data_IF_145185158174
#
_entry.id   IF_145185158174
#
_cell.length_a   1.000
_cell.length_b   1.000
_cell.length_c   1.000
_cell.angle_alpha   90.00
_cell.angle_beta   90.00
_cell.angle_gamma   90.00
#
_symmetry.space_group_name_H-M   'P 1'
#
loop_
_entity.id
_entity.type
_entity.pdbx_description
1 polymer ?
#
# COMPACT_ATOMS: atom_id res chain seq x y z
N UNK A 1 -7.24 -23.43 3.72
CA UNK A 1 -7.27 -22.65 2.27
C UNK A 1 -8.05 -21.52 2.01
N UNK A 2 -9.58 -21.73 2.45
CA UNK A 2 -10.35 -20.81 2.49
C UNK A 2 -10.52 -19.49 3.69
N UNK A 3 -10.22 -19.64 4.43
CA UNK A 3 -9.66 -18.36 5.48
C UNK A 3 -8.64 -17.41 4.91
N UNK A 4 -7.80 -18.18 4.31
CA UNK A 4 -6.72 -17.10 3.64
C UNK A 4 -6.84 -16.39 2.54
N UNK A 5 -7.66 -17.52 1.95
CA UNK A 5 -7.75 -16.49 0.59
C UNK A 5 -8.94 -15.73 1.51
N UNK A 6 -10.03 -15.46 1.71
CA UNK A 6 -10.63 -14.46 2.95
C UNK A 6 -9.86 -13.25 2.91
N UNK A 7 -8.82 -13.68 3.98
CA UNK A 7 -7.86 -12.55 4.60
C UNK A 7 -7.06 -11.58 3.17
N UNK A 8 -6.90 -12.31 2.20
CA UNK A 8 -6.02 -11.80 1.30
C UNK A 8 -6.66 -11.14 0.25
N UNK A 9 -7.92 -11.36 0.19
CA UNK A 9 -9.32 -10.86 -0.63
C UNK A 9 -9.44 -9.25 -0.01
N UNK A 10 -9.45 -9.61 1.67
CA UNK A 10 -9.80 -8.20 2.17
C UNK A 10 -8.41 -7.58 2.20
N UNK A 11 -7.47 -8.29 2.79
CA UNK A 11 -5.56 -7.30 2.16
C UNK A 11 -6.06 -6.71 0.91
N UNK A 12 -6.22 -7.15 0.00
CA UNK A 12 -6.44 -6.62 -1.51
C UNK A 12 -7.40 -5.83 -1.60
N UNK A 13 -8.18 -6.16 -1.00
CA UNK A 13 -9.48 -5.01 -1.18
C UNK A 13 -9.09 -3.60 -0.38
N UNK A 14 -8.52 -3.68 0.76
CA UNK A 14 -7.64 -2.63 1.33
C UNK A 14 -6.52 -1.81 0.57
N UNK A 15 -5.51 -2.58 -0.14
CA UNK A 15 -5.11 -1.89 -1.45
C UNK A 15 -5.00 -1.35 -2.24
N UNK A 16 -6.52 -2.00 -2.81
CA UNK A 16 -7.00 -1.67 -4.32
C UNK A 16 -7.94 -0.62 -3.64
N UNK A 17 -7.88 0.83 -3.96
CA UNK A 17 -8.15 1.69 -4.15
C UNK A 17 -9.42 1.49 -5.05
N UNK A 18 -10.65 1.67 -4.92
CA UNK A 18 -11.91 1.13 -5.17
C UNK A 18 -11.63 2.05 -6.77
N UNK A 19 -11.24 0.82 -7.49
CA UNK A 19 -10.87 1.23 -9.18
C UNK A 19 -12.32 0.58 -9.59
N UNK A 20 -13.53 1.60 -9.91
CA UNK A 20 -14.66 0.75 -10.70
C UNK A 20 -15.78 1.00 -9.28
N UNK A 21 -16.40 2.07 -9.18
CA UNK A 21 -17.66 2.73 -9.07
C UNK A 21 -17.72 4.85 -9.16
N UNK A 22 -19.09 4.91 -9.16
CA UNK A 22 -19.70 6.18 -8.84
C UNK A 22 -19.90 6.37 -7.52
N UNK A 23 -19.43 5.61 -6.82
CA UNK A 23 -20.36 5.94 -5.36
C UNK A 23 -18.71 5.07 -4.12
N UNK A 24 -17.72 5.25 -4.61
CA UNK A 24 -16.71 4.82 -3.98
C UNK A 24 -15.64 5.99 -3.69
N UNK A 25 -16.05 6.88 -2.79
CA UNK A 25 -15.20 7.84 -1.71
C UNK A 25 -13.81 6.59 -1.99
N UNK A 26 -13.14 7.69 -2.77
CA UNK A 26 -11.58 7.44 -2.50
C UNK A 26 -11.13 7.41 -1.38
N UNK A 27 -10.82 6.88 -0.48
CA UNK A 27 -10.60 6.87 0.96
C UNK A 27 -9.13 8.12 1.31
N UNK A 28 -9.21 9.61 0.76
CA UNK A 28 -8.62 10.61 0.86
C UNK A 28 -7.73 10.14 2.04
N UNK A 29 -6.29 10.00 2.08
CA UNK A 29 -5.97 10.09 3.92
C UNK A 29 -4.95 11.18 4.01
N UNK A 30 -5.22 12.42 4.86
CA UNK A 30 -4.39 13.16 4.98
C UNK A 30 -3.33 12.84 6.41
N UNK A 31 -1.58 12.60 5.90
CA UNK A 31 -0.96 12.63 6.94
C UNK A 31 -0.08 14.17 7.06
N UNK A 32 -0.50 14.02 8.80
CA UNK A 32 0.75 15.24 8.88
C UNK A 32 1.80 14.60 9.44
N UNK A 33 2.81 15.53 9.25
CA UNK A 33 4.00 15.43 9.56
C UNK A 33 4.63 16.55 10.35
N UNK A 34 5.65 16.36 11.17
CA UNK A 34 5.38 17.16 12.14
C UNK A 34 4.78 17.97 13.23
N UNK A 35 4.35 16.94 14.22
CA UNK A 35 3.16 17.42 15.08
C UNK A 35 3.70 18.27 16.34
N UNK A 36 4.78 18.16 16.61
CA UNK A 36 5.59 18.96 17.36
C UNK A 36 5.93 20.27 17.37
N UNK A 37 6.11 21.59 18.64
CA UNK A 37 6.58 22.87 17.92
C UNK A 37 7.95 22.60 17.87
N UNK A 38 8.99 21.79 18.20
CA UNK A 38 10.10 21.44 17.83
C UNK A 38 10.45 21.37 16.50
N UNK A 39 9.46 20.53 15.75
CA UNK A 39 9.95 20.17 14.74
C UNK A 39 10.37 21.38 13.26
N UNK A 40 11.46 21.56 13.13
CA UNK A 40 11.87 22.41 11.62
C UNK A 40 10.97 21.51 10.90
N UNK A 41 10.49 20.79 10.29
CA UNK A 41 9.48 20.55 9.42
C UNK A 41 8.23 20.06 9.65
N UNK A 42 7.15 20.44 8.99
CA UNK A 42 5.96 20.49 9.35
C UNK A 42 5.15 19.73 7.37
N UNK A 43 4.66 19.16 7.65
CA UNK A 43 3.87 19.04 6.29
C UNK A 43 2.64 18.18 6.55
N UNK A 44 1.54 17.97 5.23
CA UNK A 44 0.48 18.19 5.10
C UNK A 44 0.47 16.55 3.88
N UNK A 45 0.66 16.05 3.63
CA UNK A 45 0.47 14.48 2.44
C UNK A 45 -0.83 13.95 2.75
N UNK A 46 -1.63 14.02 1.32
CA UNK A 46 -2.52 13.73 0.87
C UNK A 46 -1.87 12.24 -0.02
N UNK A 47 -2.93 11.09 0.67
CA UNK A 47 -2.21 10.05 -0.28
C UNK A 47 -3.85 9.70 -0.35
N UNK A 48 -3.97 8.99 -1.84
CA UNK A 48 -4.56 8.60 -2.77
C UNK A 48 -4.52 6.95 -3.26
N UNK A 49 -4.45 6.18 -2.15
CA UNK A 49 -4.52 4.84 -2.84
C UNK A 49 -2.65 4.60 -3.09
N UNK A 50 -2.53 4.86 -4.18
CA UNK A 50 -0.80 4.32 -3.99
C UNK A 50 -0.48 5.35 -4.68
N UNK A 51 -0.86 6.90 -4.83
CA UNK A 51 -0.63 8.28 -5.66
C UNK A 51 -0.92 9.18 -4.47
N UNK A 52 0.06 9.61 -4.12
CA UNK A 52 0.42 10.97 -3.44
C UNK A 52 0.01 12.38 -4.36
N UNK A 53 -1.07 12.58 -3.82
CA UNK A 53 -1.70 13.71 -5.05
C UNK A 53 -1.57 14.90 -4.46
N UNK A 54 -1.69 15.32 -2.75
CA UNK A 54 -0.50 16.69 -2.65
C UNK A 54 0.35 16.27 -1.38
N UNK A 55 1.12 17.22 -1.48
CA UNK A 55 2.06 17.40 -0.39
C UNK A 55 2.66 18.70 0.19
N UNK A 56 2.24 19.25 1.03
CA UNK A 56 2.42 20.62 2.04
C UNK A 56 3.39 20.55 2.71
N UNK A 57 4.73 21.44 2.05
CA UNK A 57 5.55 20.93 3.28
C UNK A 57 6.36 22.32 3.72
N UNK A 58 6.13 22.67 5.05
CA UNK A 58 6.66 23.68 5.56
C UNK A 58 8.31 23.36 6.39
N UNK A 59 8.91 23.98 5.88
CA UNK A 59 10.35 23.94 6.53
C UNK A 59 10.68 25.21 7.00
N UNK A 60 11.43 25.22 8.26
CA UNK A 60 11.69 26.24 9.42
C UNK A 60 13.22 26.01 9.61
N UNK A 61 13.66 26.88 9.07
CA UNK A 61 15.65 26.91 9.24
C UNK A 61 16.10 27.89 9.99
N UNK A 62 16.78 26.74 11.03
CA UNK A 62 17.36 27.58 12.13
C UNK A 62 18.24 28.28 12.41
N UNK A 63 19.23 28.05 10.59
CA UNK A 63 20.51 29.25 10.99
C UNK A 63 19.55 30.56 10.82
N UNK A 64 18.74 30.51 9.92
CA UNK A 64 18.61 32.41 9.30
C UNK A 64 16.79 32.43 9.80
N UNK A 65 16.46 31.93 10.47
CA UNK A 65 14.70 32.25 10.54
C UNK A 65 13.84 32.34 9.94
N UNK A 66 14.34 31.58 8.41
CA UNK A 66 13.90 31.10 7.26
C UNK A 66 12.79 30.17 7.15
N UNK A 67 11.18 30.66 7.05
CA UNK A 67 10.13 29.54 6.80
C UNK A 67 10.36 29.27 4.98
N UNK A 68 11.00 28.15 4.69
CA UNK A 68 10.28 27.87 3.36
C UNK A 68 8.69 27.09 3.38
N UNK A 69 7.94 26.96 2.31
CA UNK A 69 7.38 26.25 1.75
C UNK A 69 7.06 26.39 0.57
N UNK A 70 6.70 24.41 0.70
CA UNK A 70 7.00 23.57 -0.78
C UNK A 70 5.91 22.38 -0.80
N UNK A 71 5.15 22.87 -1.62
CA UNK A 71 3.61 22.66 -1.78
C UNK A 71 3.93 21.54 -3.38
N UNK A 72 3.67 20.28 -3.80
CA UNK A 72 3.45 19.60 -4.66
C UNK A 72 2.33 20.27 -5.72
N UNK A 73 3.00 20.09 -6.99
CA UNK A 73 2.48 20.72 -7.84
C UNK A 73 0.78 19.74 -8.00
N UNK A 74 -0.52 20.37 -8.41
CA UNK A 74 -1.19 20.24 -8.12
C UNK A 74 -2.36 19.28 -9.94
N UNK A 75 -1.07 19.47 -10.84
CA UNK A 75 -0.89 18.43 -11.82
C UNK A 75 -0.16 17.12 -12.35
N UNK A 76 0.76 17.22 -11.03
CA UNK A 76 1.38 16.11 -10.92
C UNK A 76 0.66 15.00 -9.63
N UNK A 77 1.03 13.64 -9.85
CA UNK A 77 0.67 12.97 -8.83
C UNK A 77 2.43 12.13 -8.64
N UNK A 78 2.57 11.61 -7.67
CA UNK A 78 3.50 10.98 -7.06
C UNK A 78 3.43 9.55 -6.87
N UNK A 79 3.29 8.92 -7.70
CA UNK A 79 2.84 7.04 -7.80
C UNK A 79 3.69 6.36 -6.78
N UNK A 80 3.54 5.50 -5.59
CA UNK A 80 4.39 5.28 -4.37
C UNK A 80 4.81 3.73 -5.14
N UNK A 81 6.08 2.94 -5.69
CA UNK A 81 5.75 2.33 -6.29
C UNK A 81 6.09 1.03 -5.48
N UNK A 82 6.17 1.28 -3.73
CA UNK A 82 6.18 0.37 -2.89
C UNK A 82 4.95 -0.45 -2.43
N UNK A 83 4.05 0.65 -2.28
CA UNK A 83 2.40 0.49 -2.47
C UNK A 83 1.70 -0.32 -3.62
N UNK A 84 2.28 -0.09 -4.80
CA UNK A 84 1.98 -0.64 -5.95
C UNK A 84 2.49 -2.22 -6.10
N UNK A 85 3.71 -2.30 -5.47
CA UNK A 85 4.80 -3.42 -5.29
C UNK A 85 3.84 -4.75 -4.44
N UNK A 86 3.86 -3.90 -3.47
CA UNK A 86 2.76 -4.79 -2.13
C UNK A 86 2.05 -5.21 -2.69
N UNK A 87 0.79 -4.32 -3.48
CA UNK A 87 -0.66 -4.60 -4.03
C UNK A 87 -0.02 -5.64 -5.17
N UNK A 88 0.78 -5.78 -6.42
CA UNK A 88 0.98 -6.92 -6.43
C UNK A 88 1.67 -8.04 -6.52
N UNK A 89 1.99 -8.03 -5.51
CA UNK A 89 2.40 -9.26 -4.90
C UNK A 89 1.90 -9.73 -4.05
N UNK A 90 0.16 -9.11 -3.28
CA UNK A 90 -0.66 -10.44 -2.81
C UNK A 90 -1.98 -10.47 -3.95
N UNK A 91 -1.87 -9.65 -4.86
CA UNK A 91 -2.81 -9.84 -5.78
C UNK A 91 -2.03 -11.45 -6.60
N UNK A 92 -0.68 -11.60 -6.66
CA UNK A 92 -0.07 -12.92 -7.03
C UNK A 92 -0.80 -14.25 -6.04
N UNK A 93 -0.22 -13.68 -5.17
CA UNK A 93 -0.44 -14.37 -3.89
C UNK A 93 -1.90 -14.92 -3.58
N UNK A 94 -2.83 -13.81 -4.28
CA UNK A 94 -4.42 -14.23 -4.80
C UNK A 94 -4.71 -15.14 -5.67
N UNK A 95 -4.14 -14.92 -6.91
CA UNK A 95 -4.13 -15.83 -7.49
C UNK A 95 -3.79 -17.59 -7.77
N UNK A 96 -2.38 -17.54 -7.09
CA UNK A 96 -2.08 -18.61 -6.95
C UNK A 96 -3.02 -19.22 -6.03
N UNK A 97 -3.64 -18.95 -4.97
CA UNK A 97 -5.09 -19.51 -4.21
C UNK A 97 -6.23 -19.63 -5.42
N UNK A 98 -6.26 -18.85 -6.43
CA UNK A 98 -7.66 -18.98 -7.05
C UNK A 98 -7.49 -19.56 -8.41
N UNK A 99 -6.19 -19.95 -9.07
CA UNK A 99 -5.70 -20.62 -9.86
C UNK A 99 -6.16 -22.26 -9.28
N UNK A 100 -6.47 -22.87 -8.73
CA UNK A 100 -7.15 -23.77 -8.06
C UNK A 100 -7.81 -23.80 -7.68
N UNK A 101 -9.03 -24.78 -7.99
CA UNK A 101 -10.30 -25.18 -7.70
C UNK A 101 -10.77 -25.24 -6.47
N UNK A 102 -11.82 -25.03 -5.63
CA UNK A 102 -12.57 -25.61 -4.81
C UNK A 102 -12.40 -27.14 -4.44
N UNK A 103 -12.66 -27.98 -5.63
CA UNK A 103 -12.43 -29.31 -5.70
C UNK A 103 -11.20 -29.57 -5.78
N UNK A 104 -10.11 -29.25 -6.06
CA UNK A 104 -8.81 -29.93 -6.35
C UNK A 104 -8.56 -30.40 -5.40
N UNK A 105 -8.12 -31.88 -5.18
CA UNK A 105 -7.68 -32.84 -4.59
C UNK A 105 -5.97 -32.46 -5.15
N UNK A 106 -5.50 -32.58 -3.80
CA UNK A 106 -3.69 -32.56 -3.32
C UNK A 106 -3.79 -33.83 -3.99
N UNK A 107 -2.65 -33.77 -4.77
CA UNK A 107 -2.07 -35.43 -5.18
C UNK A 107 -0.78 -35.93 -4.29
N UNK A 108 -0.20 -34.59 -3.38
CA UNK A 108 0.68 -35.01 -2.49
C UNK A 108 0.86 -33.50 -1.20
N UNK A 109 1.14 -34.24 0.00
CA UNK A 109 1.51 -32.98 1.24
C UNK A 109 2.54 -32.17 0.52
N UNK A 110 3.63 -33.11 -0.53
CA UNK A 110 4.28 -31.53 -0.84
C UNK A 110 3.88 -30.70 -2.23
N UNK A 111 2.62 -31.11 -2.34
CA UNK A 111 1.99 -29.78 -3.26
C UNK A 111 1.71 -28.84 -2.68
N UNK A 112 0.80 -29.02 -1.73
CA UNK A 112 0.35 -28.34 -0.25
C UNK A 112 1.60 -27.50 0.30
N UNK A 113 2.52 -27.84 0.49
CA UNK A 113 4.02 -27.39 1.20
C UNK A 113 4.30 -26.17 0.33
N UNK A 114 4.50 -26.72 -1.01
CA UNK A 114 5.07 -26.03 -2.19
C UNK A 114 4.32 -24.80 -2.05
N UNK A 115 2.78 -24.86 -2.35
CA UNK A 115 2.09 -23.97 -2.60
C UNK A 115 1.90 -22.93 -1.44
N UNK A 116 1.86 -23.61 -0.18
CA UNK A 116 1.90 -22.18 1.04
C UNK A 116 3.34 -21.60 0.93
N UNK A 117 4.43 -22.37 0.68
CA UNK A 117 5.86 -21.49 0.21
C UNK A 117 5.61 -20.74 -0.47
N UNK A 118 4.85 -20.64 -1.94
CA UNK A 118 4.69 -19.96 -2.47
C UNK A 118 4.14 -18.50 -1.82
N UNK A 119 2.43 -19.09 -1.61
CA UNK A 119 2.18 -17.49 -0.59
C UNK A 119 2.31 -17.12 0.61
N UNK A 120 3.25 -17.78 1.13
CA UNK A 120 4.17 -17.28 2.11
C UNK A 120 5.13 -15.74 1.58
N UNK A 121 6.09 -16.46 0.78
CA UNK A 121 7.22 -15.68 0.20
C UNK A 121 6.52 -14.79 -0.34
N UNK A 122 5.34 -14.81 -1.17
CA UNK A 122 4.34 -13.09 -1.82
C UNK A 122 4.22 -12.29 -0.79
N UNK A 123 3.62 -13.04 0.46
CA UNK A 123 3.28 -12.56 1.83
C UNK A 123 4.10 -11.42 2.58
N UNK A 124 5.81 -12.24 1.83
CA UNK A 124 6.65 -11.92 3.15
C UNK A 124 7.33 -10.77 2.26
N UNK A 125 7.36 -10.82 1.09
CA UNK A 125 7.55 -9.65 -0.11
C UNK A 125 6.59 -8.60 -0.15
N UNK A 126 5.60 -8.56 -0.15
CA UNK A 126 4.40 -7.44 0.13
C UNK A 126 4.73 -6.71 1.35
N UNK A 127 5.27 -7.90 2.78
CA UNK A 127 5.49 -6.84 4.13
C UNK A 127 6.63 -5.84 3.58
N UNK A 128 7.98 -6.86 3.47
CA UNK A 128 9.54 -6.17 3.07
C UNK A 128 8.97 -4.81 2.34
N UNK A 129 8.55 -4.93 1.35
CA UNK A 129 7.97 -3.50 0.20
C UNK A 129 7.54 -2.43 0.95
N UNK A 130 6.88 -2.89 1.97
CA UNK A 130 5.75 -1.58 3.01
C UNK A 130 6.36 -1.33 4.16
N UNK A 131 7.83 -1.46 4.52
CA UNK A 131 8.40 -1.58 5.58
C UNK A 131 9.73 -0.69 5.37
N UNK A 132 10.31 -1.32 3.89
CA UNK A 132 11.29 0.04 3.22
C UNK A 132 10.56 0.95 2.93
#
# INVERSE_FOLDING_TARGET
LKQLKDILKETSRRFAVQASGPESQVRQENFMLGSSNTDQVKGVLTLQGDALTQADITLKLPKHNQVLHCAFREDKQWKMQQIQDARNHVSQALYLLNSRDQTYQFKSGAEVNKLMDAVMLQLTRARNRSEE
#
